data_IF_999596668690
#
_entry.id   IF_999596668690
#
_cell.length_a   1.000
_cell.length_b   1.000
_cell.length_c   1.000
_cell.angle_alpha   90.00
_cell.angle_beta   90.00
_cell.angle_gamma   90.00
#
_symmetry.space_group_name_H-M   'P 1'
#
loop_
_entity.id
_entity.type
_entity.pdbx_description
1 polymer ?
#
# COMPACT_ATOMS: atom_id res chain seq x y z
N UNK A 1 -8.85 7.91 20.30
CA UNK A 1 -9.73 7.68 20.46
C UNK A 1 -8.89 6.54 19.07
N UNK A 2 -8.94 5.36 19.03
CA UNK A 2 -8.28 3.99 18.55
C UNK A 2 -8.93 3.88 17.11
N UNK A 3 -7.89 4.49 16.07
CA UNK A 3 -8.25 4.11 14.74
C UNK A 3 -7.65 2.85 14.39
N UNK A 4 -8.26 1.88 14.29
CA UNK A 4 -7.97 0.37 14.23
C UNK A 4 -7.59 0.43 12.79
N UNK A 5 -5.88 0.16 12.65
CA UNK A 5 -5.08 0.47 11.43
C UNK A 5 -5.09 -1.25 11.14
N UNK A 6 -6.41 -1.71 11.35
CA UNK A 6 -6.99 -3.06 10.49
C UNK A 6 -7.45 -3.07 9.12
N UNK A 7 -6.54 -3.45 7.88
CA UNK A 7 -6.84 -3.36 6.31
C UNK A 7 -6.37 -4.80 5.66
N UNK A 8 -7.76 -5.77 5.85
CA UNK A 8 -7.33 -6.57 5.14
C UNK A 8 -6.86 -7.27 4.13
N UNK A 9 -6.07 -7.57 4.05
CA UNK A 9 -5.22 -7.54 2.15
C UNK A 9 -5.30 -9.23 1.79
N UNK A 10 -6.68 -9.09 0.49
CA UNK A 10 -7.03 -10.12 0.02
C UNK A 10 -5.73 -10.86 -0.73
N UNK A 11 -4.33 -10.27 -1.08
CA UNK A 11 -3.51 -10.72 -1.80
C UNK A 11 -2.73 -11.80 -0.93
N UNK A 12 -2.14 -13.03 -1.05
CA UNK A 12 -1.24 -13.58 -0.61
C UNK A 12 0.02 -13.11 -0.41
N UNK A 13 1.00 -13.15 0.69
CA UNK A 13 2.53 -13.19 1.02
C UNK A 13 3.50 -12.95 -0.07
N UNK A 14 3.10 -14.28 -0.88
CA UNK A 14 3.83 -14.02 -2.00
C UNK A 14 3.76 -13.56 -3.33
N UNK A 15 2.38 -13.37 -3.13
CA UNK A 15 2.00 -12.36 -4.61
C UNK A 15 2.50 -10.80 -4.46
N UNK A 16 2.69 -10.64 -2.78
CA UNK A 16 2.62 -9.17 -2.58
C UNK A 16 4.46 -9.35 -3.49
N UNK A 17 5.14 -10.35 -2.58
CA UNK A 17 6.74 -10.38 -2.96
C UNK A 17 6.68 -10.15 -4.24
N UNK A 18 6.08 -11.16 -5.54
CA UNK A 18 6.37 -11.04 -6.35
C UNK A 18 5.83 -9.66 -6.86
N UNK A 19 5.23 -9.35 -7.11
CA UNK A 19 4.49 -7.72 -7.25
C UNK A 19 6.13 -6.98 -7.06
N UNK A 20 6.23 -6.92 -5.88
CA UNK A 20 7.28 -5.94 -5.49
C UNK A 20 8.70 -6.15 -6.32
N UNK A 21 8.91 -7.23 -6.93
CA UNK A 21 10.17 -7.38 -7.69
C UNK A 21 10.18 -7.01 -9.19
N UNK A 22 8.78 -7.24 -9.36
CA UNK A 22 8.47 -6.71 -10.81
C UNK A 22 8.19 -5.40 -10.82
N UNK A 23 8.09 -4.45 -9.57
CA UNK A 23 7.00 -3.06 -9.68
C UNK A 23 8.83 -1.97 -10.19
N UNK A 24 8.35 -1.31 -11.64
CA UNK A 24 9.59 -0.75 -12.24
C UNK A 24 9.45 0.57 -11.49
N UNK A 25 8.53 1.10 -11.04
CA UNK A 25 8.14 2.50 -10.48
C UNK A 25 8.44 2.82 -9.05
N UNK A 26 8.87 3.89 -8.92
CA UNK A 26 9.65 3.96 -7.33
C UNK A 26 7.92 4.04 -6.13
N UNK A 27 7.07 4.55 -7.08
CA UNK A 27 5.92 5.14 -6.46
C UNK A 27 4.84 3.35 -6.29
N UNK A 28 4.74 2.62 -7.40
CA UNK A 28 4.45 1.24 -7.57
C UNK A 28 5.15 0.67 -5.98
N UNK A 29 6.29 0.46 -6.11
CA UNK A 29 6.60 -0.60 -5.00
C UNK A 29 6.77 0.17 -3.74
N UNK A 30 6.50 1.33 -3.17
CA UNK A 30 5.95 1.93 -2.26
C UNK A 30 4.48 1.53 -1.80
N UNK A 31 3.94 1.58 -2.92
CA UNK A 31 2.46 1.09 -2.53
C UNK A 31 2.34 0.12 -1.98
N UNK A 32 3.18 -1.05 -2.79
CA UNK A 32 3.06 -2.71 -2.24
C UNK A 32 3.67 -3.14 -1.48
N UNK A 33 5.16 -2.39 -0.91
CA UNK A 33 5.44 -2.93 0.18
C UNK A 33 4.85 -2.27 1.52
N UNK A 34 3.89 -1.41 1.02
CA UNK A 34 2.74 -0.86 2.33
C UNK A 34 1.91 -1.98 2.35
N UNK A 35 1.51 -2.57 1.37
CA UNK A 35 0.77 -3.48 1.66
C UNK A 35 0.99 -4.99 2.05
N UNK A 36 2.15 -5.36 1.31
CA UNK A 36 3.10 -6.31 2.40
C UNK A 36 3.23 -6.10 3.70
N UNK A 37 3.86 -5.05 4.23
CA UNK A 37 4.04 -5.29 5.47
C UNK A 37 2.88 -4.81 6.44
N UNK A 38 1.47 -4.28 6.04
CA UNK A 38 0.25 -4.71 6.43
C UNK A 38 -0.32 -6.40 6.09
N UNK A 39 0.38 -6.89 5.06
CA UNK A 39 -0.62 -8.75 5.21
C UNK A 39 0.78 -9.22 6.34
N UNK A 40 1.88 -9.01 6.41
CA UNK A 40 2.49 -9.63 7.09
C UNK A 40 2.86 -8.83 8.78
N UNK A 41 1.98 -8.10 9.27
CA UNK A 41 1.39 -7.61 10.68
C UNK A 41 3.05 -6.79 10.86
N UNK A 42 3.67 -6.55 10.44
CA UNK A 42 5.35 -5.71 10.76
C UNK A 42 4.86 -4.19 11.00
N UNK A 43 3.50 -4.26 11.35
CA UNK A 43 3.12 -2.64 10.82
C UNK A 43 2.24 -2.54 12.33
N UNK A 44 2.28 -1.72 12.92
CA UNK A 44 0.64 -2.06 13.97
C UNK A 44 0.10 -0.38 13.84
N UNK A 45 0.40 0.80 13.15
CA UNK A 45 -0.07 2.02 13.14
C UNK A 45 0.31 2.98 11.76
N UNK A 46 -0.70 3.75 11.55
CA UNK A 46 -0.64 4.42 10.21
C UNK A 46 0.97 5.33 10.02
N UNK A 47 0.95 5.84 10.93
CA UNK A 47 2.04 6.80 11.77
C UNK A 47 3.12 6.49 11.36
N UNK A 48 3.57 4.99 11.85
CA UNK A 48 4.98 3.74 11.55
C UNK A 48 5.01 3.85 9.95
N UNK A 49 3.99 3.35 9.22
CA UNK A 49 3.97 3.11 8.42
C UNK A 49 4.23 4.30 7.29
N UNK A 50 3.76 5.77 7.29
CA UNK A 50 3.81 6.96 6.95
C UNK A 50 5.52 7.20 7.18
N UNK A 51 5.82 7.18 8.06
CA UNK A 51 7.19 6.81 9.05
C UNK A 51 8.49 5.87 7.44
N UNK A 52 8.20 5.01 8.07
CA UNK A 52 8.75 3.92 7.00
C UNK A 52 8.82 4.21 5.36
N UNK A 53 7.47 4.49 4.71
CA UNK A 53 7.55 5.25 3.43
C UNK A 53 8.24 6.62 3.34
N UNK A 54 8.74 7.38 4.31
CA UNK A 54 8.80 8.47 4.24
C UNK A 54 7.53 9.33 3.21
N UNK A 55 6.26 9.16 3.63
CA UNK A 55 5.31 9.62 3.42
C UNK A 55 4.28 10.26 4.11
N UNK A 56 3.68 11.71 4.15
CA UNK A 56 2.53 11.68 4.51
C UNK A 56 1.16 11.03 4.99
N UNK A 57 0.67 10.81 6.17
CA UNK A 57 0.13 10.02 6.68
C UNK A 57 -1.29 9.78 6.01
N UNK A 58 -1.36 11.24 4.96
CA UNK A 58 -2.66 11.57 4.23
C UNK A 58 -2.42 10.62 3.34
N UNK A 59 -1.24 10.66 2.80
CA UNK A 59 -0.67 10.33 0.94
C UNK A 59 -1.07 8.48 1.38
N UNK A 60 -0.68 8.11 2.62
CA UNK A 60 -0.87 6.78 3.19
C UNK A 60 -2.28 6.68 2.99
N UNK A 61 -3.52 7.20 3.93
CA UNK A 61 -4.76 7.14 4.16
C UNK A 61 -5.51 6.80 2.85
N UNK A 62 -4.84 7.66 1.50
CA UNK A 62 -5.46 8.23 0.43
C UNK A 62 -5.01 6.37 -0.42
N UNK A 63 -4.28 6.12 -0.08
CA UNK A 63 -3.73 5.21 -0.78
C UNK A 63 -4.79 3.67 -0.35
N UNK A 64 -4.71 3.71 1.22
CA UNK A 64 -5.75 2.37 1.78
C UNK A 64 -6.78 2.92 1.76
N UNK A 65 -7.69 3.97 1.28
CA UNK A 65 -9.02 3.87 1.03
C UNK A 65 -9.05 3.51 -0.70
N UNK A 66 -8.21 3.80 -1.18
CA UNK A 66 -8.91 3.74 -2.76
C UNK A 66 -8.25 2.10 -3.01
N UNK A 67 -7.52 1.48 -2.36
CA UNK A 67 -7.17 0.12 -1.97
C UNK A 67 -8.31 -1.10 -1.60
N UNK A 68 -9.35 -0.34 -0.71
CA UNK A 68 -10.41 -1.07 0.10
C UNK A 68 -11.49 -0.18 -0.75
N UNK A 69 -11.45 0.79 -1.62
CA UNK A 69 -12.51 0.66 -2.66
C UNK A 69 -12.49 0.01 -3.84
N UNK A 70 -11.44 -0.12 -4.51
CA UNK A 70 -10.76 -0.72 -5.59
C UNK A 70 -9.88 -1.74 -5.78
N UNK A 71 -9.48 -2.51 -4.59
CA UNK A 71 -8.69 -3.54 -4.71
C UNK A 71 -7.17 -2.59 -4.96
N UNK A 72 -6.39 -4.03 -5.11
CA UNK A 72 -4.46 -3.66 -5.51
C UNK A 72 -4.58 -3.01 -6.97
N UNK A 73 -5.22 -3.53 -8.17
CA UNK A 73 -4.77 -2.63 -9.58
C UNK A 73 -5.36 -1.79 -9.68
N UNK A 74 -6.09 -0.85 -9.00
CA UNK A 74 -6.63 0.56 -9.05
C UNK A 74 -5.56 1.11 -8.11
N UNK A 75 -5.05 0.57 -6.85
CA UNK A 75 -4.14 1.11 -6.36
C UNK A 75 -2.50 1.40 -7.35
N UNK A 76 -2.38 0.16 -8.31
CA UNK A 76 -1.42 0.47 -8.42
C UNK A 76 -1.73 1.24 -9.76
N UNK A 77 -2.77 1.08 -10.55
CA UNK A 77 -3.34 2.42 -11.55
C UNK A 77 -2.73 3.77 -11.65
N UNK A 78 -1.05 4.40 -11.90
CA UNK A 78 -1.17 5.86 -12.01
C UNK A 78 -1.51 5.79 -12.98
N UNK A 79 -2.50 6.80 -13.15
CA UNK A 79 -3.20 7.38 -14.49
C UNK A 79 -2.10 7.96 -15.09
N UNK A 80 -1.30 6.93 -16.03
CA UNK A 80 -0.63 7.99 -17.11
C UNK A 80 -2.00 8.25 -17.99
N UNK A 81 -1.22 9.78 -18.02
CA UNK A 81 -1.96 10.46 -18.95
C UNK A 81 -2.02 9.85 -20.46
N UNK A 82 -2.95 9.18 -21.20
CA UNK A 82 -2.22 9.11 -22.78
C UNK A 82 -1.98 10.65 -23.38
N UNK A 83 -0.58 10.04 -23.56
CA UNK A 83 0.06 11.57 -24.86
C UNK A 83 -0.83 11.32 -26.16
#
# INVERSE_FOLDING_TARGET
MGNSFQVEISESQEELQHRLRHAVTATTKERLQMLYWIKVGAIATRQELSQRLGRDESTVYRWLQRYKQSGMNALLEVKTPPG
#
